data_IF_211306311139
#
_entry.id   IF_211306311139
#
_cell.length_a   1.000
_cell.length_b   1.000
_cell.length_c   1.000
_cell.angle_alpha   90.00
_cell.angle_beta   90.00
_cell.angle_gamma   90.00
#
_symmetry.space_group_name_H-M   'P 1'
#
loop_
_entity.id
_entity.type
_entity.pdbx_description
1 polymer ?
#
# COMPACT_ATOMS: atom_id res chain seq x y z
N UNK A 1 24.35 44.37 -21.91
CA UNK A 1 23.91 43.77 -21.37
C UNK A 1 23.77 42.81 -22.26
N UNK A 2 24.25 41.91 -22.29
CA UNK A 2 23.57 40.60 -23.19
C UNK A 2 22.88 39.71 -21.76
N UNK A 3 21.70 39.60 -21.85
CA UNK A 3 20.86 38.36 -21.34
C UNK A 3 22.00 37.05 -21.19
N UNK A 4 22.30 36.58 -20.37
CA UNK A 4 23.03 34.79 -20.45
C UNK A 4 22.14 34.68 -21.30
N UNK A 5 22.41 33.44 -22.22
CA UNK A 5 21.19 32.64 -22.93
C UNK A 5 21.30 31.41 -21.79
N UNK A 6 20.09 31.37 -21.37
CA UNK A 6 19.43 30.13 -20.20
C UNK A 6 19.99 28.69 -21.27
N UNK A 7 20.94 28.13 -20.10
CA UNK A 7 21.49 26.91 -21.01
C UNK A 7 19.85 25.70 -20.20
N UNK A 8 19.14 25.37 -21.27
CA UNK A 8 17.94 24.40 -20.88
C UNK A 8 18.62 22.94 -19.92
N UNK A 9 19.51 22.66 -20.09
CA UNK A 9 20.52 21.78 -19.53
C UNK A 9 20.67 21.94 -17.87
N UNK A 10 21.34 23.08 -17.75
CA UNK A 10 21.38 23.62 -16.51
C UNK A 10 20.06 23.96 -15.50
N UNK A 11 19.15 24.41 -16.67
CA UNK A 11 17.82 24.47 -16.11
C UNK A 11 17.36 23.26 -15.39
N UNK A 12 17.07 22.33 -16.43
CA UNK A 12 16.50 20.60 -16.19
C UNK A 12 17.56 20.11 -14.91
N UNK A 13 18.53 20.56 -15.20
CA UNK A 13 19.18 20.11 -13.30
C UNK A 13 19.12 20.51 -12.28
N UNK A 14 18.99 22.30 -12.50
CA UNK A 14 18.43 22.73 -11.06
C UNK A 14 16.68 22.17 -10.70
N UNK A 15 15.66 22.06 -11.70
CA UNK A 15 14.59 21.64 -11.24
C UNK A 15 14.70 19.84 -10.84
N UNK A 16 15.46 19.07 -11.27
CA UNK A 16 15.54 18.08 -10.70
C UNK A 16 15.72 18.30 -9.24
N UNK A 17 16.96 19.05 -9.05
CA UNK A 17 17.46 19.69 -7.46
C UNK A 17 16.38 19.89 -6.44
N UNK A 18 15.25 20.70 -7.21
CA UNK A 18 14.41 21.42 -6.58
C UNK A 18 13.44 20.39 -6.28
N UNK A 19 12.98 19.48 -7.36
CA UNK A 19 12.00 18.64 -7.15
C UNK A 19 12.02 17.67 -6.31
N UNK A 20 13.85 16.73 -6.09
CA UNK A 20 14.05 16.04 -4.98
C UNK A 20 14.76 16.70 -3.71
N UNK A 21 14.64 17.69 -3.73
CA UNK A 21 14.78 18.63 -2.66
C UNK A 21 13.88 18.64 -1.65
N UNK A 22 14.44 18.82 -0.33
CA UNK A 22 13.27 18.21 1.09
C UNK A 22 12.23 19.45 0.91
N UNK A 23 12.57 20.84 0.39
CA UNK A 23 11.43 21.84 -0.10
C UNK A 23 10.17 20.96 -0.86
N UNK A 24 10.32 19.77 -1.55
CA UNK A 24 9.19 19.63 -2.03
C UNK A 24 8.54 18.20 -0.99
N UNK A 25 9.59 17.42 -0.53
CA UNK A 25 9.67 15.86 -0.17
C UNK A 25 9.05 15.80 1.37
N UNK A 26 9.14 16.79 2.05
CA UNK A 26 9.21 16.92 3.21
C UNK A 26 7.47 17.64 3.78
N UNK A 27 7.24 18.35 2.56
CA UNK A 27 5.86 19.43 2.74
C UNK A 27 4.75 19.06 2.82
N UNK A 28 3.40 19.21 3.88
CA UNK A 28 1.87 18.97 2.79
C UNK A 28 1.79 19.92 1.70
N UNK A 29 1.42 19.29 0.81
CA UNK A 29 0.85 19.79 -0.70
C UNK A 29 0.27 20.72 -0.56
N UNK A 30 -0.38 21.28 0.28
CA UNK A 30 -1.15 22.36 0.29
C UNK A 30 0.08 23.85 0.65
N UNK A 31 1.46 23.85 1.00
CA UNK A 31 2.25 24.25 1.30
C UNK A 31 3.46 24.40 0.17
N UNK A 32 3.23 23.78 -0.73
CA UNK A 32 4.15 23.61 -1.96
C UNK A 32 3.56 24.75 -2.52
N UNK A 33 4.65 25.77 -3.48
CA UNK A 33 4.94 26.89 -4.33
C UNK A 33 4.49 25.99 -5.96
N UNK A 34 3.15 26.42 -6.18
CA UNK A 34 2.75 25.50 -7.48
C UNK A 34 2.99 25.85 -8.92
N UNK A 35 3.44 27.47 -8.94
CA UNK A 35 4.23 28.15 -9.82
C UNK A 35 5.38 27.94 -10.16
N UNK A 36 6.37 28.03 -9.18
CA UNK A 36 7.79 26.85 -9.03
C UNK A 36 7.61 25.78 -9.36
N UNK A 37 7.16 24.93 -8.95
CA UNK A 37 7.06 23.83 -9.28
C UNK A 37 6.05 23.22 -10.36
N UNK A 38 5.64 24.15 -11.40
CA UNK A 38 5.04 24.27 -12.20
C UNK A 38 5.99 24.25 -13.40
N UNK A 39 6.49 25.33 -12.90
CA UNK A 39 7.65 25.88 -13.97
C UNK A 39 8.86 24.94 -14.02
N UNK A 40 9.04 24.25 -13.19
CA UNK A 40 10.18 23.04 -12.79
C UNK A 40 9.96 21.58 -13.37
N UNK A 41 8.40 21.19 -13.44
CA UNK A 41 7.69 20.61 -14.53
C UNK A 41 8.19 20.92 -16.22
N UNK A 42 7.69 22.49 -16.41
CA UNK A 42 7.58 22.49 -17.98
C UNK A 42 9.33 22.86 -18.15
N UNK A 43 10.28 22.91 -17.74
CA UNK A 43 11.50 22.96 -17.89
C UNK A 43 11.76 21.79 -18.40
N UNK A 44 11.62 20.76 -17.37
CA UNK A 44 11.82 19.14 -17.47
C UNK A 44 11.05 18.25 -18.62
N UNK A 45 10.10 18.77 -19.45
CA UNK A 45 9.30 19.06 -20.37
C UNK A 45 10.09 19.18 -21.54
N UNK A 46 10.10 20.63 -21.37
CA UNK A 46 11.16 21.06 -22.90
C UNK A 46 12.35 20.39 -22.79
N UNK A 47 13.07 19.99 -22.02
CA UNK A 47 14.36 19.56 -21.78
C UNK A 47 14.62 17.92 -22.68
N UNK A 48 13.31 16.95 -22.43
CA UNK A 48 13.39 15.52 -22.44
C UNK A 48 12.85 16.18 -24.07
N UNK A 49 12.15 16.99 -24.47
CA UNK A 49 12.23 17.67 -26.18
C UNK A 49 13.52 17.64 -26.89
N UNK A 50 14.32 18.07 -26.24
CA UNK A 50 15.44 19.08 -26.99
C UNK A 50 16.39 18.38 -26.89
N UNK A 51 16.92 17.17 -26.06
CA UNK A 51 18.24 16.65 -26.14
C UNK A 51 17.84 15.22 -25.85
N UNK A 52 18.49 14.51 -26.71
CA UNK A 52 19.17 13.58 -26.59
C UNK A 52 20.22 12.41 -26.09
N UNK A 53 19.45 12.02 -24.67
CA UNK A 53 20.17 12.31 -23.50
C UNK A 53 20.77 10.87 -23.53
N UNK A 54 21.92 10.54 -23.16
CA UNK A 54 22.58 9.09 -22.70
C UNK A 54 21.55 8.44 -21.67
N UNK A 55 21.09 7.17 -22.34
CA UNK A 55 19.88 6.31 -21.44
C UNK A 55 19.51 6.49 -19.87
N UNK A 56 20.61 6.62 -19.39
CA UNK A 56 20.64 6.57 -17.90
C UNK A 56 19.97 7.87 -17.33
N UNK A 57 20.85 9.01 -18.05
CA UNK A 57 20.11 10.25 -17.79
C UNK A 57 18.71 10.57 -18.44
N UNK A 58 17.94 10.17 -19.84
CA UNK A 58 16.80 9.93 -20.09
C UNK A 58 15.80 9.74 -19.23
N UNK A 59 16.01 8.27 -18.44
CA UNK A 59 15.43 7.87 -17.18
C UNK A 59 14.97 8.76 -15.97
N UNK A 60 16.35 9.57 -15.66
CA UNK A 60 16.25 10.55 -14.89
C UNK A 60 15.54 11.98 -15.03
N UNK A 61 15.47 12.53 -16.01
CA UNK A 61 14.94 13.28 -16.35
C UNK A 61 13.16 12.84 -16.77
N UNK A 62 12.93 11.62 -17.00
CA UNK A 62 11.14 11.70 -17.42
C UNK A 62 10.94 10.94 -15.90
N UNK A 63 11.94 10.46 -14.66
CA UNK A 63 10.79 10.25 -13.38
C UNK A 63 10.83 11.49 -12.58
N UNK A 64 11.77 12.29 -13.24
CA UNK A 64 11.59 13.38 -12.07
C UNK A 64 10.63 14.67 -13.00
N UNK A 65 10.14 14.29 -14.17
CA UNK A 65 8.36 15.01 -14.73
C UNK A 65 7.32 14.12 -14.26
N UNK A 66 7.44 13.08 -14.16
CA UNK A 66 6.52 12.19 -13.83
C UNK A 66 5.89 12.16 -12.26
N UNK A 67 7.52 12.32 -11.68
CA UNK A 67 7.18 12.82 -10.63
C UNK A 67 6.87 14.08 -9.79
N UNK A 68 7.15 14.72 -10.17
CA UNK A 68 6.71 16.54 -10.38
C UNK A 68 5.43 16.46 -10.95
N UNK A 69 4.93 16.39 -12.01
CA UNK A 69 3.61 15.78 -12.82
C UNK A 69 2.61 15.33 -11.66
N UNK A 70 3.13 14.43 -10.32
CA UNK A 70 2.08 13.63 -9.63
C UNK A 70 2.45 14.97 -8.29
N UNK A 71 3.19 15.50 -8.07
CA UNK A 71 3.07 16.22 -7.12
C UNK A 71 2.16 17.70 -7.05
N UNK A 72 2.43 18.11 -8.23
CA UNK A 72 2.00 19.27 -8.56
C UNK A 72 -0.04 19.16 -9.00
N UNK A 73 -0.22 18.13 -9.18
CA UNK A 73 -1.91 17.64 -9.83
C UNK A 73 -2.42 17.79 -7.93
N UNK A 74 -1.48 16.79 -7.42
CA UNK A 74 -1.69 16.50 -6.00
C UNK A 74 -1.92 17.26 -5.01
N UNK A 75 -1.35 18.48 -4.90
CA UNK A 75 -0.93 19.65 -4.79
C UNK A 75 -2.40 20.62 -5.14
N UNK A 76 -2.78 20.62 -6.45
CA UNK A 76 -3.95 21.24 -6.59
C UNK A 76 -5.51 21.20 -6.20
N UNK A 77 -5.40 19.48 -6.69
CA UNK A 77 -6.65 18.77 -5.53
C UNK A 77 -7.12 19.37 -4.24
N UNK A 78 -6.14 19.24 -3.45
CA UNK A 78 -5.30 19.73 -1.73
C UNK A 78 -6.12 21.00 -1.60
N UNK A 79 -6.52 22.14 -2.82
CA UNK A 79 -6.35 23.68 -3.09
C UNK A 79 -7.34 23.76 -4.01
N UNK A 80 -8.65 22.88 -4.00
CA UNK A 80 -9.26 22.99 -4.93
C UNK A 80 -9.16 23.58 -6.08
N UNK A 81 -8.46 23.35 -6.76
CA UNK A 81 -7.99 23.67 -8.34
C UNK A 81 -8.15 22.42 -9.05
N UNK A 82 -8.30 22.80 -10.48
CA UNK A 82 -8.36 21.26 -11.23
C UNK A 82 -7.06 20.62 -12.01
N UNK A 83 -6.77 19.62 -11.80
CA UNK A 83 -5.86 19.03 -12.65
C UNK A 83 -6.08 19.61 -14.28
N UNK A 84 -4.45 19.27 -14.65
CA UNK A 84 -3.99 19.51 -15.69
C UNK A 84 -4.18 18.16 -16.46
N UNK A 85 -5.31 17.60 -17.34
CA UNK A 85 -4.79 16.73 -18.00
C UNK A 85 -4.33 16.25 -18.84
N UNK A 86 -4.19 17.34 -19.76
CA UNK A 86 -3.09 17.49 -21.10
C UNK A 86 -1.41 16.90 -20.73
N UNK A 87 -1.19 17.79 -19.64
CA UNK A 87 0.02 18.10 -18.67
C UNK A 87 0.35 15.96 -18.27
N UNK A 88 -0.73 15.78 -18.05
CA UNK A 88 -0.61 14.02 -17.27
C UNK A 88 -0.37 13.45 -18.24
N UNK A 89 -1.17 13.24 -19.80
CA UNK A 89 -1.79 12.51 -20.65
C UNK A 89 0.27 12.57 -21.60
N UNK A 90 0.03 13.63 -21.70
CA UNK A 90 1.77 14.24 -22.52
C UNK A 90 2.90 13.44 -21.46
N UNK A 91 2.85 13.53 -20.17
CA UNK A 91 4.06 12.85 -19.59
C UNK A 91 3.89 11.59 -19.85
N UNK A 92 3.04 10.87 -19.47
CA UNK A 92 2.93 9.26 -20.19
C UNK A 92 3.32 8.83 -21.46
N UNK A 93 2.46 9.55 -22.16
CA UNK A 93 3.19 9.84 -23.93
C UNK A 93 4.73 9.44 -24.19
N UNK A 94 5.00 10.84 -23.66
CA UNK A 94 7.09 10.87 -23.19
C UNK A 94 7.25 9.20 -22.71
N UNK A 95 6.99 8.38 -21.48
CA UNK A 95 7.12 7.38 -20.70
C UNK A 95 7.12 6.57 -21.67
N UNK A 96 6.30 6.43 -22.48
CA UNK A 96 5.92 5.36 -23.75
C UNK A 96 6.51 5.23 -24.46
N UNK A 97 7.20 6.19 -24.93
CA UNK A 97 8.01 7.15 -26.02
C UNK A 97 9.69 6.18 -25.35
N UNK A 98 9.65 6.21 -24.72
CA UNK A 98 10.96 5.99 -23.28
C UNK A 98 11.28 4.28 -23.34
N UNK A 99 10.35 3.70 -23.52
CA UNK A 99 9.88 2.23 -23.08
C UNK A 99 10.02 2.22 -24.34
N UNK A 100 10.03 2.23 -25.53
CA UNK A 100 9.70 2.08 -26.95
C UNK A 100 11.39 2.35 -27.51
N UNK A 101 11.63 3.39 -26.86
CA UNK A 101 13.78 3.25 -27.37
C UNK A 101 14.22 2.67 -26.44
N UNK A 102 13.84 2.10 -25.33
CA UNK A 102 14.89 1.26 -24.37
C UNK A 102 14.10 -0.30 -24.10
N UNK A 103 13.38 -1.26 -25.15
CA UNK A 103 12.63 -2.25 -24.46
C UNK A 103 13.35 -3.52 -23.40
N UNK A 104 14.82 -3.39 -23.60
CA UNK A 104 15.71 -4.45 -22.82
C UNK A 104 15.91 -3.25 -21.36
N UNK A 105 15.67 -2.26 -21.01
CA UNK A 105 16.04 -1.93 -19.62
C UNK A 105 15.05 -2.25 -18.65
N UNK A 106 15.78 -2.46 -17.26
CA UNK A 106 14.89 -2.90 -16.23
C UNK A 106 14.97 -2.06 -15.33
N UNK A 107 15.12 -0.80 -15.22
CA UNK A 107 15.32 -0.19 -14.45
C UNK A 107 14.20 1.27 -14.58
N UNK A 108 13.31 0.76 -15.14
CA UNK A 108 12.14 1.71 -14.80
C UNK A 108 11.23 1.37 -13.58
N UNK A 109 11.01 0.76 -12.80
CA UNK A 109 10.68 0.21 -11.87
C UNK A 109 10.10 1.47 -10.69
N UNK A 110 10.39 2.66 -10.59
CA UNK A 110 9.87 4.02 -9.72
C UNK A 110 9.10 4.73 -11.22
N UNK A 111 9.56 4.50 -12.16
CA UNK A 111 9.09 5.41 -13.17
C UNK A 111 7.27 4.71 -13.12
N UNK A 112 7.46 3.51 -13.56
CA UNK A 112 6.69 2.78 -13.87
C UNK A 112 5.58 2.90 -12.37
N UNK A 113 5.70 2.67 -11.73
CA UNK A 113 4.97 2.60 -10.38
C UNK A 113 4.41 4.16 -10.18
N UNK A 114 4.82 4.87 -10.58
CA UNK A 114 4.18 6.50 -10.73
C UNK A 114 3.51 7.14 -11.88
N UNK A 115 3.73 5.91 -13.09
CA UNK A 115 2.84 6.20 -14.32
C UNK A 115 1.24 5.89 -14.13
N UNK A 116 1.94 4.83 -12.91
CA UNK A 116 0.46 3.86 -12.79
C UNK A 116 -0.41 4.46 -12.04
N UNK A 117 0.06 5.94 -10.90
CA UNK A 117 -0.53 6.39 -9.71
C UNK A 117 -1.08 7.80 -10.79
N UNK A 118 -0.59 8.36 -12.13
CA UNK A 118 -0.74 9.04 -12.54
C UNK A 118 -2.45 8.30 -13.67
N UNK A 119 -2.15 7.40 -14.12
CA UNK A 119 -3.18 7.22 -14.64
C UNK A 119 -4.69 6.49 -13.88
N UNK A 120 -4.42 5.51 -12.82
CA UNK A 120 -5.23 5.45 -11.68
C UNK A 120 -5.82 6.79 -11.14
N UNK A 121 -5.15 7.67 -10.31
CA UNK A 121 -5.81 8.53 -9.39
C UNK A 121 -5.71 9.43 -10.26
N UNK A 122 -5.12 10.50 -11.41
CA UNK A 122 -5.48 11.77 -12.26
C UNK A 122 -6.05 11.47 -13.08
N UNK A 123 -6.08 10.40 -14.24
CA UNK A 123 -6.67 10.61 -15.50
C UNK A 123 -8.03 9.54 -15.12
N UNK A 124 -8.29 8.76 -14.05
CA UNK A 124 -9.35 7.57 -13.38
C UNK A 124 -9.28 6.75 -14.55
N UNK A 125 -8.09 6.40 -15.42
CA UNK A 125 -8.03 4.99 -15.89
C UNK A 125 -7.11 3.88 -15.19
N UNK A 126 -8.26 3.23 -14.34
CA UNK A 126 -7.74 2.06 -13.93
C UNK A 126 -7.15 0.83 -14.74
N UNK A 127 -7.26 0.94 -16.18
CA UNK A 127 -6.52 -0.52 -16.94
C UNK A 127 -5.65 0.18 -17.57
N UNK A 128 -5.17 1.42 -17.48
CA UNK A 128 -3.63 1.92 -17.95
C UNK A 128 -2.80 2.03 -17.08
N UNK A 129 -3.33 2.20 -15.35
CA UNK A 129 -2.80 2.10 -14.51
C UNK A 129 -2.00 0.88 -13.98
N UNK A 130 -2.91 -0.33 -14.60
CA UNK A 130 -2.44 -1.66 -14.25
C UNK A 130 -1.51 -2.07 -15.10
N UNK A 131 -1.71 -1.64 -16.25
CA UNK A 131 -0.68 -1.72 -17.77
C UNK A 131 0.23 -1.18 -17.42
N UNK A 132 0.61 -0.36 -16.46
CA UNK A 132 2.55 -0.02 -15.80
C UNK A 132 2.64 -0.76 -15.02
N UNK A 133 1.66 -0.81 -13.96
CA UNK A 133 2.05 -1.67 -12.65
C UNK A 133 2.34 -3.29 -12.86
N UNK A 134 1.80 -3.68 -14.06
CA UNK A 134 2.29 -4.92 -14.54
C UNK A 134 3.88 -4.78 -15.37
N UNK A 135 3.88 -4.17 -16.16
CA UNK A 135 5.46 -4.12 -16.47
C UNK A 135 6.77 -3.49 -15.29
N UNK A 136 6.15 -3.22 -14.76
CA UNK A 136 6.94 -2.41 -13.23
C UNK A 136 7.06 -3.58 -12.17
N UNK A 137 5.78 -4.37 -12.15
CA UNK A 137 6.38 -5.67 -11.30
C UNK A 137 7.06 -6.89 -12.09
N UNK A 138 7.42 -6.67 -13.46
CA UNK A 138 8.21 -8.04 -14.07
C UNK A 138 9.64 -7.58 -13.78
N UNK A 139 9.86 -5.86 -13.36
CA UNK A 139 11.00 -5.62 -12.60
C UNK A 139 11.26 -6.00 -11.26
N UNK A 140 10.58 -6.46 -10.81
CA UNK A 140 10.86 -6.83 -9.09
C UNK A 140 10.55 -5.47 -8.39
N UNK A 141 9.74 -4.69 -8.46
CA UNK A 141 9.43 -3.49 -7.71
C UNK A 141 8.07 -3.81 -7.03
N UNK A 142 8.52 -4.07 -5.85
CA UNK A 142 7.87 -4.77 -4.32
C UNK A 142 6.33 -3.90 -4.50
N UNK A 143 5.95 -2.79 -4.67
CA UNK A 143 5.13 -1.59 -4.67
C UNK A 143 4.08 -2.14 -5.75
N UNK A 144 4.76 -2.38 -7.04
CA UNK A 144 3.95 -2.94 -8.44
C UNK A 144 3.45 -4.34 -7.28
N UNK A 145 4.36 -5.20 -7.88
CA UNK A 145 4.47 -6.75 -6.92
C UNK A 145 2.90 -6.57 -6.20
N UNK A 146 2.93 -5.83 -5.24
CA UNK A 146 1.76 -6.02 -4.35
C UNK A 146 0.46 -5.42 -4.61
N UNK A 147 0.33 -4.35 -5.53
CA UNK A 147 -0.55 -4.10 -6.13
C UNK A 147 -1.41 -4.93 -7.26
N UNK A 148 -0.55 -5.90 -7.84
CA UNK A 148 -0.83 -7.26 -8.79
C UNK A 148 -1.73 -7.93 -7.73
N UNK A 149 -1.07 -8.25 -6.86
CA UNK A 149 -1.09 -9.47 -5.53
C UNK A 149 -2.59 -9.05 -5.14
N UNK A 150 -2.46 -7.95 -4.90
CA UNK A 150 -3.84 -7.88 -4.40
C UNK A 150 -5.03 -7.36 -5.23
N UNK A 151 -4.62 -7.25 -6.70
CA UNK A 151 -5.79 -7.19 -7.02
C UNK A 151 -6.51 -8.39 -7.60
N UNK A 152 -5.43 -9.55 -7.84
CA UNK A 152 -5.85 -10.96 -7.91
C UNK A 152 -6.36 -11.35 -6.80
N UNK A 153 -6.33 -11.16 -5.82
CA UNK A 153 -7.15 -11.54 -4.36
C UNK A 153 -8.39 -10.93 -5.02
N UNK A 154 -8.95 -10.03 -4.91
CA UNK A 154 -9.69 -9.37 -4.87
C UNK A 154 -10.35 -9.44 -5.96
N UNK A 155 -9.95 -8.90 -6.74
CA UNK A 155 -10.98 -8.71 -8.40
C UNK A 155 -10.45 -7.12 -9.02
N UNK A 156 -9.65 -6.47 -7.92
CA UNK A 156 -9.92 -5.06 -8.25
C UNK A 156 -9.73 -4.49 -9.52
N UNK A 157 -9.95 -2.82 -9.73
CA UNK A 157 -9.71 -3.10 -11.32
C UNK A 157 -10.90 -3.63 -12.72
N UNK A 158 -11.34 -4.58 -12.43
CA UNK A 158 -12.20 -5.13 -13.21
C UNK A 158 -11.42 -6.49 -13.62
N UNK A 159 -9.79 -6.92 -12.98
CA UNK A 159 -9.51 -8.09 -13.10
C UNK A 159 -9.84 -8.99 -12.92
N UNK A 160 -9.86 -10.03 -13.16
CA UNK A 160 -10.03 -11.20 -12.68
C UNK A 160 -9.37 -12.35 -11.42
N UNK A 161 -10.21 -12.74 -10.47
CA UNK A 161 -9.91 -12.89 -9.18
C UNK A 161 -9.02 -14.61 -9.78
N UNK A 162 -8.11 -14.11 -9.09
CA UNK A 162 -6.41 -15.54 -9.38
C UNK A 162 -5.67 -15.34 -7.90
N UNK A 163 -6.31 -16.80 -7.28
CA UNK A 163 -5.87 -16.33 -5.90
C UNK A 163 -4.35 -17.16 -5.95
N UNK A 164 -4.28 -18.28 -7.12
CA UNK A 164 -2.61 -18.61 -7.39
C UNK A 164 -1.42 -17.73 -7.65
N UNK A 165 -2.22 -16.67 -8.52
CA UNK A 165 -1.34 -15.66 -8.80
C UNK A 165 -1.04 -14.34 -7.41
N UNK A 166 -2.36 -14.03 -7.54
CA UNK A 166 -1.99 -13.92 -5.61
C UNK A 166 -0.79 -14.12 -4.93
N UNK A 167 -1.04 -15.45 -4.66
CA UNK A 167 -0.16 -16.31 -3.82
C UNK A 167 1.20 -15.66 -4.07
N UNK A 168 1.53 -16.33 -5.52
CA UNK A 168 2.74 -15.75 -6.38
C UNK A 168 3.16 -14.43 -5.95
N UNK A 169 2.58 -13.53 -6.35
CA UNK A 169 3.15 -12.39 -6.61
C UNK A 169 3.60 -11.62 -4.92
N UNK A 170 2.59 -12.09 -3.83
CA UNK A 170 2.79 -11.97 -2.63
C UNK A 170 4.48 -12.53 -2.30
N UNK A 171 4.39 -13.90 -2.31
CA UNK A 171 5.74 -14.29 -2.32
C UNK A 171 6.50 -14.11 -2.76
N UNK A 172 6.71 -13.18 -4.03
CA UNK A 172 7.70 -12.13 -5.23
C UNK A 172 8.16 -11.30 -4.10
N UNK A 173 7.04 -10.53 -3.66
CA UNK A 173 7.81 -8.96 -2.68
C UNK A 173 7.91 -9.65 -1.79
N UNK A 174 7.68 -10.44 -0.71
CA UNK A 174 8.63 -11.09 0.00
C UNK A 174 9.69 -11.57 0.09
N UNK A 175 9.99 -11.83 -0.99
CA UNK A 175 11.55 -12.56 -1.13
C UNK A 175 12.32 -11.13 -1.88
N UNK A 176 12.12 -9.93 -1.69
CA UNK A 176 12.76 -8.37 -1.76
C UNK A 176 13.02 -8.37 -0.44
N UNK A 177 12.64 -9.05 0.57
CA UNK A 177 13.26 -8.52 1.95
C UNK A 177 13.07 -7.11 2.28
N UNK A 178 13.67 -6.57 3.02
CA UNK A 178 13.62 -4.99 3.34
C UNK A 178 14.01 -4.16 2.74
N UNK A 179 14.77 -4.43 1.33
CA UNK A 179 14.80 -3.55 0.13
C UNK A 179 13.90 -2.54 0.31
N UNK A 180 12.36 -2.85 0.21
CA UNK A 180 11.78 -2.12 0.04
C UNK A 180 10.90 -1.62 0.98
N UNK A 181 11.62 -1.59 2.33
CA UNK A 181 11.10 -1.26 3.94
C UNK A 181 10.17 -2.38 4.32
N UNK A 182 8.78 -2.11 4.57
CA UNK A 182 7.70 -2.65 5.03
C UNK A 182 6.72 -3.63 3.76
N UNK A 183 7.41 -3.50 2.40
CA UNK A 183 6.76 -4.22 1.49
C UNK A 183 6.22 -5.58 1.50
N UNK A 184 7.56 -6.10 1.94
CA UNK A 184 8.41 -7.91 2.40
C UNK A 184 7.68 -8.03 3.09
N UNK A 185 7.30 -7.38 4.25
CA UNK A 185 6.56 -7.76 5.41
C UNK A 185 4.70 -7.79 5.41
N UNK A 186 4.57 -6.83 4.45
CA UNK A 186 3.13 -6.73 4.05
C UNK A 186 2.97 -7.90 3.39
N UNK A 187 3.07 -8.11 2.19
CA UNK A 187 3.38 -9.07 1.44
C UNK A 187 3.38 -10.67 2.04
N UNK A 188 4.22 -10.62 2.93
CA UNK A 188 4.36 -11.94 4.05
C UNK A 188 2.90 -12.02 4.86
N UNK A 189 2.33 -11.25 5.41
CA UNK A 189 1.12 -11.21 5.90
C UNK A 189 -0.09 -11.39 5.40
N UNK A 190 0.02 -11.00 3.70
CA UNK A 190 -1.23 -11.45 2.87
C UNK A 190 -1.00 -13.11 2.29
N UNK A 191 0.19 -13.62 2.29
CA UNK A 191 0.23 -14.78 1.95
C UNK A 191 0.15 -15.37 3.23
N UNK A 192 0.51 -15.16 3.43
CA UNK A 192 -0.02 -16.25 5.41
C UNK A 192 -1.56 -16.48 5.52
N UNK A 193 -2.11 -14.77 5.38
CA UNK A 193 -3.70 -15.28 5.05
C UNK A 193 -4.53 -15.83 4.11
N UNK A 194 -3.74 -15.83 2.78
CA UNK A 194 -4.59 -16.61 1.43
C UNK A 194 -3.77 -17.91 1.79
N UNK A 195 -2.46 -18.95 2.69
CA UNK A 195 -2.48 -19.97 3.21
C UNK A 195 -3.31 -20.59 4.35
N UNK A 196 -4.37 -19.53 5.09
CA UNK A 196 -5.09 -19.86 5.77
C UNK A 196 -6.32 -20.42 5.07
N UNK A 197 -6.56 -19.71 4.18
CA UNK A 197 -7.99 -19.73 3.38
C UNK A 197 -7.66 -21.24 2.55
N UNK A 198 -6.83 -21.02 1.79
CA UNK A 198 -6.21 -21.63 0.70
C UNK A 198 -5.07 -22.37 0.81
N UNK A 199 -5.20 -23.70 2.35
CA UNK A 199 -3.33 -24.15 2.92
C UNK A 199 -3.27 -25.57 1.34
N UNK A 200 -3.77 -25.66 0.46
CA UNK A 200 -3.65 -26.88 -0.51
C UNK A 200 -2.47 -25.02 -1.63
N UNK A 201 -2.26 -24.49 -1.57
CA UNK A 201 -1.50 -23.37 -2.63
C UNK A 201 -0.44 -23.72 -2.62
N UNK A 202 0.17 -24.66 -1.34
CA UNK A 202 2.07 -24.87 -0.41
C UNK A 202 1.64 -26.26 -0.13
N UNK A 203 2.69 -27.27 -0.80
CA UNK A 203 3.13 -28.40 0.24
C UNK A 203 4.19 -28.28 1.29
N UNK A 204 5.19 -27.26 1.05
CA UNK A 204 6.13 -27.35 2.14
C UNK A 204 5.63 -26.15 3.22
N UNK A 205 5.08 -25.09 2.69
CA UNK A 205 4.88 -23.80 4.08
C UNK A 205 3.29 -23.82 4.27
N UNK A 206 3.30 -24.10 5.71
CA UNK A 206 1.54 -23.68 6.21
C UNK A 206 1.58 -22.16 6.81
N UNK A 207 0.14 -21.75 6.81
CA UNK A 207 0.13 -20.54 7.11
C UNK A 207 0.86 -20.08 8.93
N UNK A 208 1.05 -21.48 9.99
CA UNK A 208 1.69 -21.17 10.63
C UNK A 208 3.14 -21.03 11.05
N UNK A 209 3.46 -21.32 9.82
CA UNK A 209 5.17 -21.23 9.59
C UNK A 209 6.17 -19.41 9.12
N UNK A 210 4.75 -18.47 8.69
CA UNK A 210 4.49 -17.35 8.07
C UNK A 210 5.19 -16.38 9.34
N UNK A 211 4.54 -16.76 10.29
CA UNK A 211 4.90 -15.54 11.54
C UNK A 211 6.28 -15.41 12.33
N UNK A 212 7.02 -16.83 12.16
CA UNK A 212 8.54 -16.03 12.38
C UNK A 212 8.91 -15.74 11.43
N UNK A 213 8.75 -15.87 9.94
CA UNK A 213 9.73 -15.45 8.91
C UNK A 213 9.05 -13.57 8.73
N UNK A 214 8.22 -13.94 9.07
CA UNK A 214 7.32 -11.79 9.02
C UNK A 214 8.30 -11.34 10.37
N UNK A 215 8.35 -11.74 11.85
CA UNK A 215 8.83 -11.37 12.53
C UNK A 215 10.33 -10.98 12.03
N UNK A 216 11.06 -11.70 12.03
CA UNK A 216 12.77 -11.65 11.30
C UNK A 216 12.88 -10.45 10.09
N UNK A 217 11.65 -10.24 9.75
CA UNK A 217 11.77 -9.51 8.37
C UNK A 217 11.85 -7.70 9.48
N UNK A 218 10.81 -7.99 10.39
CA UNK A 218 10.35 -6.61 10.98
C UNK A 218 11.88 -6.34 12.00
N UNK A 219 11.96 -7.61 12.72
CA UNK A 219 13.62 -7.50 13.67
C UNK A 219 14.86 -6.84 12.47
N UNK A 220 15.14 -7.17 11.63
CA UNK A 220 15.88 -6.61 10.52
C UNK A 220 15.46 -5.71 10.14
N UNK A 221 14.49 -4.95 9.96
CA UNK A 221 13.88 -3.37 9.54
C UNK A 221 14.05 -2.46 11.35
N UNK A 222 13.95 -3.15 12.32
CA UNK A 222 14.03 -2.40 13.40
C UNK A 222 15.82 -1.88 13.78
N UNK A 223 15.95 -3.10 13.33
CA UNK A 223 18.11 -2.87 13.32
C UNK A 223 18.88 -2.30 12.12
N UNK A 224 18.13 -1.89 10.97
CA UNK A 224 18.22 -1.34 9.99
C UNK A 224 17.87 0.32 9.78
N UNK A 225 16.98 0.65 10.37
CA UNK A 225 16.26 2.06 10.56
C UNK A 225 16.58 2.71 11.89
N UNK A 226 16.84 1.84 12.90
CA UNK A 226 16.61 2.58 14.30
C UNK A 226 15.31 3.61 14.63
N UNK A 227 14.33 2.76 13.67
CA UNK A 227 12.71 3.41 14.20
C UNK A 227 12.68 2.86 15.44
N UNK A 228 12.12 3.85 16.29
CA UNK A 228 11.55 3.54 17.62
C UNK A 228 10.20 3.32 17.37
N UNK A 229 9.31 3.15 16.17
CA UNK A 229 7.96 2.41 15.82
C UNK A 229 7.70 1.50 16.40
N UNK A 230 7.25 1.14 17.78
CA UNK A 230 6.64 -0.23 18.40
C UNK A 230 6.16 -0.76 17.62
N UNK A 231 5.00 -0.17 16.72
CA UNK A 231 4.19 -1.21 15.42
C UNK A 231 5.14 -1.15 14.35
N UNK A 232 6.02 -1.14 13.87
CA UNK A 232 6.69 -0.90 12.21
C UNK A 232 6.42 -2.06 11.70
N UNK A 233 5.91 -1.71 10.44
CA UNK A 233 5.17 -2.23 9.85
C UNK A 233 3.76 -2.99 10.31
N UNK A 234 3.50 -3.11 11.13
CA UNK A 234 2.37 -3.90 11.98
C UNK A 234 2.28 -4.90 12.74
N UNK A 235 3.32 -5.06 13.60
CA UNK A 235 4.02 -6.32 14.03
C UNK A 235 2.85 -6.51 14.94
N UNK A 236 1.99 -5.34 15.68
CA UNK A 236 1.23 -5.95 16.27
C UNK A 236 -0.28 -6.61 15.69
N UNK A 237 -0.36 -6.46 14.65
CA UNK A 237 -1.51 -6.89 13.82
C UNK A 237 -0.74 -8.18 13.44
N UNK A 238 0.53 -8.45 13.30
CA UNK A 238 0.95 -10.04 12.74
C UNK A 238 0.15 -11.44 13.80
N UNK A 239 1.00 -9.96 15.25
CA UNK A 239 0.39 -11.01 16.92
C UNK A 239 -0.78 -11.59 16.74
N UNK A 240 -1.46 -10.20 16.55
CA UNK A 240 -3.31 -10.28 16.73
C UNK A 240 -3.43 -11.59 15.84
N UNK A 241 -3.64 -11.65 14.18
CA UNK A 241 -4.06 -12.51 13.33
C UNK A 241 -3.46 -13.71 13.79
N UNK A 242 -2.46 -14.21 14.23
CA UNK A 242 -1.46 -15.15 14.68
C UNK A 242 -2.83 -16.07 15.94
N UNK A 243 -3.15 -15.01 16.69
CA UNK A 243 -4.12 -15.51 17.92
C UNK A 243 -5.45 -16.01 17.18
N UNK A 244 -5.69 -14.81 16.49
CA UNK A 244 -7.19 -15.35 16.43
C UNK A 244 -7.14 -15.95 15.04
N UNK A 245 -5.89 -16.46 13.92
CA UNK A 245 -5.93 -18.10 13.35
C UNK A 245 -6.13 -18.77 14.24
N UNK A 246 -5.04 -19.47 15.33
CA UNK A 246 -5.33 -20.33 15.74
C UNK A 246 -6.49 -20.32 16.79
N UNK A 247 -7.28 -19.36 17.16
CA UNK A 247 -8.15 -19.43 18.03
C UNK A 247 -9.47 -19.98 16.91
N UNK A 248 -9.42 -19.33 15.35
CA UNK A 248 -10.23 -19.78 14.57
C UNK A 248 -10.14 -21.25 14.06
N UNK A 249 -9.07 -21.84 13.97
CA UNK A 249 -8.59 -23.17 13.23
C UNK A 249 -8.97 -24.41 14.51
N UNK A 250 -8.43 -24.00 15.85
CA UNK A 250 -8.40 -24.98 16.65
C UNK A 250 -8.81 -24.69 18.12
N UNK A 251 -8.96 -23.63 18.11
CA UNK A 251 -9.90 -22.96 19.64
C UNK A 251 -8.96 -22.84 20.61
N UNK A 252 -7.53 -22.87 19.92
CA UNK A 252 -6.46 -22.35 20.80
C UNK A 252 -6.98 -21.09 21.37
N UNK A 253 -6.20 -20.48 22.85
CA UNK A 253 -6.43 -19.28 23.21
C UNK A 253 -5.00 -18.77 23.69
N UNK A 254 -4.11 -18.57 23.04
CA UNK A 254 -2.88 -17.91 22.92
C UNK A 254 -2.76 -16.51 23.37
N UNK A 255 -3.27 -16.90 24.96
CA UNK A 255 -2.90 -15.34 25.75
C UNK A 255 -1.70 -14.57 25.89
N UNK A 256 -0.57 -15.23 25.53
CA UNK A 256 0.52 -14.40 25.63
C UNK A 256 0.72 -13.72 24.38
N UNK A 257 0.49 -13.97 22.92
CA UNK A 257 -0.03 -13.78 21.46
C UNK A 257 -0.89 -12.11 21.81
N UNK A 258 -1.94 -12.33 22.48
CA UNK A 258 -2.74 -11.28 22.20
C UNK A 258 -2.34 -9.99 23.68
N UNK A 259 -1.90 -10.90 24.58
CA UNK A 259 -1.05 -9.96 25.63
C UNK A 259 0.25 -8.87 24.93
N UNK A 260 0.65 -9.48 24.16
CA UNK A 260 2.12 -8.98 23.28
C UNK A 260 1.77 -7.80 22.41
N UNK A 261 0.44 -7.98 21.57
CA UNK A 261 -0.03 -7.96 20.42
C UNK A 261 -0.91 -6.29 21.05
N UNK A 262 -1.46 -6.05 21.97
CA UNK A 262 -1.50 -5.40 23.29
C UNK A 262 -0.92 -4.34 23.42
N UNK A 263 0.15 -4.81 24.14
CA UNK A 263 1.45 -4.15 24.98
C UNK A 263 2.00 -3.34 23.39
N UNK A 264 2.10 -3.63 21.81
CA UNK A 264 2.52 -3.40 21.04
C UNK A 264 1.55 -1.74 20.57
N UNK A 265 0.64 -2.43 20.49
CA UNK A 265 -0.64 -1.25 20.12
C UNK A 265 -0.85 -0.06 21.07
N UNK A 266 -0.40 -0.48 22.57
CA UNK A 266 -0.46 0.66 23.32
C UNK A 266 0.68 1.30 23.51
N UNK A 267 2.58 1.04 23.59
CA UNK A 267 3.48 1.36 22.87
C UNK A 267 3.88 2.43 21.68
N UNK A 268 2.86 2.05 20.32
CA UNK A 268 2.96 2.72 19.60
C UNK A 268 2.26 4.03 19.33
N UNK A 269 1.19 3.96 20.64
CA UNK A 269 0.34 5.40 20.72
C UNK A 269 0.65 5.89 22.14
N UNK A 270 2.00 6.17 22.69
CA UNK A 270 1.72 6.70 23.75
C UNK A 270 1.12 7.79 24.43
N UNK A 271 0.62 8.76 23.50
CA UNK A 271 0.14 10.04 23.22
C UNK A 271 -1.52 9.51 23.03
N UNK A 272 -1.61 8.91 22.61
CA UNK A 272 -2.80 8.02 21.77
C UNK A 272 -3.21 6.63 22.75
N UNK A 273 -3.32 7.33 23.98
CA UNK A 273 -3.46 5.43 24.93
C UNK A 273 -4.99 5.70 25.09
N UNK A 274 -5.94 6.51 24.26
CA UNK A 274 -7.23 6.35 23.82
C UNK A 274 -7.18 6.72 23.24
N UNK A 275 -7.32 6.16 22.32
CA UNK A 275 -7.55 6.04 20.36
C UNK A 275 -8.71 5.14 20.33
N UNK A 276 -9.69 5.19 19.65
CA UNK A 276 -10.55 4.41 19.71
C UNK A 276 -9.73 2.84 18.81
N UNK A 277 -8.76 3.36 18.26
CA UNK A 277 -8.48 2.00 17.17
C UNK A 277 -7.50 0.98 18.13
N UNK A 278 -6.71 1.33 19.39
CA UNK A 278 -6.45 0.86 20.68
C UNK A 278 -7.27 -0.05 21.05
N UNK A 279 -8.71 0.65 21.45
CA UNK A 279 -9.37 0.35 22.35
C UNK A 279 -10.07 -0.41 21.65
N UNK A 280 -10.87 -0.69 20.46
CA UNK A 280 -11.08 -1.39 19.68
C UNK A 280 -10.38 -2.98 19.59
N UNK A 281 -8.66 -2.78 19.54
CA UNK A 281 -7.99 -4.04 19.44
C UNK A 281 -7.82 -4.53 20.81
N UNK A 282 -7.84 -4.06 21.80
CA UNK A 282 -7.88 -4.52 23.36
C UNK A 282 -9.40 -5.33 23.95
N UNK A 283 -10.21 -4.86 23.26
CA UNK A 283 -11.73 -5.29 23.39
C UNK A 283 -11.37 -7.23 23.06
N UNK A 284 -10.74 -7.32 22.26
CA UNK A 284 -10.27 -8.87 21.62
C UNK A 284 -10.08 -9.57 23.25
N UNK A 285 -10.69 -10.34 23.27
CA UNK A 285 -10.57 -11.25 24.87
C UNK A 285 -10.80 -10.64 26.06
N UNK A 286 -11.93 -9.81 25.81
CA UNK A 286 -12.59 -9.22 27.24
C UNK A 286 -14.00 -9.35 27.13
N UNK A 287 -14.57 -9.64 28.57
CA UNK A 287 -15.84 -10.09 28.57
C UNK A 287 -17.13 -9.35 27.93
N UNK A 288 -16.40 -8.12 27.75
CA UNK A 288 -17.66 -6.81 27.54
C UNK A 288 -17.73 -6.72 25.75
N UNK A 289 -16.60 -7.88 25.28
CA UNK A 289 -16.25 -7.50 23.71
C UNK A 289 -17.77 -7.46 22.82
N UNK A 290 -19.05 -8.25 22.69
CA UNK A 290 -20.18 -8.39 22.20
C UNK A 290 -20.96 -7.50 22.57
N UNK A 291 -20.83 -6.81 24.10
CA UNK A 291 -21.50 -5.62 24.23
C UNK A 291 -21.01 -3.80 23.72
N UNK A 292 -19.33 -4.00 23.54
CA UNK A 292 -18.98 -2.50 23.07
C UNK A 292 -18.13 -2.27 21.57
N UNK A 293 -17.93 -3.60 21.58
CA UNK A 293 -17.23 -3.61 19.89
C UNK A 293 -17.77 -2.46 18.53
N UNK A 294 -19.31 -3.21 18.56
CA UNK A 294 -19.95 -2.43 17.10
C UNK A 294 -20.54 -0.73 17.44
N UNK A 295 -20.37 -0.66 18.60
CA UNK A 295 -19.96 0.88 19.23
C UNK A 295 -18.77 1.67 18.84
N UNK A 296 -18.01 0.76 19.51
CA UNK A 296 -16.69 1.18 19.01
C UNK A 296 -16.50 1.50 17.87
N UNK A 297 -16.48 0.42 17.26
CA UNK A 297 -16.64 0.35 15.45
C UNK A 297 -16.95 1.25 14.58
N UNK A 298 -18.22 1.52 15.27
CA UNK A 298 -18.95 2.71 14.74
C UNK A 298 -17.85 4.70 14.68
N UNK A 299 -17.80 4.17 15.75
CA UNK A 299 -17.28 5.59 16.15
C UNK A 299 -15.87 5.72 15.58
N UNK A 300 -14.91 4.81 15.13
CA UNK A 300 -13.79 4.74 14.15
C UNK A 300 -14.43 6.33 13.17
N UNK A 301 -13.40 7.28 12.16
CA UNK A 301 -13.82 7.91 11.92
C UNK A 301 -13.31 7.43 9.96
N UNK A 302 -12.02 7.29 10.16
CA UNK A 302 -11.05 6.77 8.85
C UNK A 302 -11.78 4.82 8.69
N UNK A 303 -12.64 5.28 7.41
CA UNK A 303 -12.91 3.77 7.21
C UNK A 303 -12.31 2.70 6.59
N UNK A 304 -10.90 2.91 6.68
CA UNK A 304 -10.19 1.56 6.17
C UNK A 304 -9.71 1.29 7.92
N UNK A 305 -9.06 2.19 8.64
CA UNK A 305 -8.83 1.37 10.00
C UNK A 305 -10.13 0.95 10.66
N UNK A 306 -11.53 1.25 10.30
CA UNK A 306 -12.76 0.89 10.51
C UNK A 306 -12.70 -0.92 9.86
N UNK A 307 -12.97 -1.20 8.57
CA UNK A 307 -12.81 -2.42 8.12
C UNK A 307 -11.71 -3.29 8.53
N UNK A 308 -10.52 -2.80 8.75
CA UNK A 308 -9.19 -3.45 9.27
C UNK A 308 -9.32 -4.14 10.69
N UNK A 309 -10.09 -3.05 11.29
CA UNK A 309 -10.52 -3.82 12.92
C UNK A 309 -11.75 -4.68 12.77
N UNK A 310 -12.40 -4.23 11.97
CA UNK A 310 -13.81 -4.80 12.02
C UNK A 310 -13.83 -6.44 11.39
N UNK A 311 -12.77 -6.33 10.62
CA UNK A 311 -12.46 -8.05 10.27
C UNK A 311 -11.74 -8.77 11.30
N UNK A 312 -10.96 -7.93 11.97
CA UNK A 312 -10.34 -8.83 13.41
C UNK A 312 -11.42 -8.92 14.44
N UNK A 313 -12.61 -8.76 14.63
CA UNK A 313 -13.47 -8.49 15.70
C UNK A 313 -14.40 -9.51 14.83
N UNK A 314 -14.78 -9.70 13.51
CA UNK A 314 -15.45 -10.45 13.03
C UNK A 314 -14.92 -12.05 12.90
N UNK A 315 -13.47 -11.87 12.72
CA UNK A 315 -13.05 -13.48 13.24
C UNK A 315 -12.66 -13.65 14.80
N UNK A 316 -12.87 -13.12 15.54
CA UNK A 316 -12.69 -13.16 17.17
C UNK A 316 -14.62 -14.07 17.58
N UNK A 317 -15.49 -13.37 16.87
CA UNK A 317 -16.68 -13.33 16.96
C UNK A 317 -17.45 -14.77 16.19
N UNK A 318 -16.38 -15.01 15.25
CA UNK A 318 -17.00 -16.08 14.26
C UNK A 318 -16.09 -17.31 15.16
N UNK A 319 -15.11 -16.78 15.63
CA UNK A 319 -14.54 -18.63 16.22
C UNK A 319 -14.72 -18.71 17.70
N UNK A 320 -15.53 -17.35 17.93
CA UNK A 320 -16.26 -18.02 19.62
C UNK A 320 -18.20 -17.89 18.87
N UNK A 321 -18.18 -18.43 18.11
CA UNK A 321 -19.71 -18.58 17.21
C UNK A 321 -20.91 -17.80 17.29
N UNK A 322 -20.48 -16.65 17.73
CA UNK A 322 -20.97 -15.57 18.39
C UNK A 322 -21.53 -14.89 16.29
N UNK A 323 -22.28 -15.76 15.27
CA UNK A 323 -23.05 -15.48 14.19
C UNK A 323 -23.78 -14.43 14.10
N UNK A 324 -24.67 -13.99 14.87
CA UNK A 324 -25.22 -12.67 15.04
C UNK A 324 -24.16 -11.59 14.87
N UNK A 325 -23.12 -11.52 16.24
CA UNK A 325 -22.37 -10.48 16.18
C UNK A 325 -21.70 -10.15 14.69
N UNK A 326 -21.13 -11.65 14.08
CA UNK A 326 -20.14 -11.01 13.45
C UNK A 326 -20.89 -10.73 11.88
N UNK A 327 -22.10 -11.10 11.67
CA UNK A 327 -23.11 -10.38 10.79
C UNK A 327 -23.72 -8.87 10.25
N UNK A 328 -23.69 -8.81 11.78
CA UNK A 328 -24.02 -7.38 12.37
C UNK A 328 -22.59 -6.31 11.93
N UNK A 329 -21.54 -6.70 12.41
CA UNK A 329 -20.31 -6.15 11.96
C UNK A 329 -20.01 -5.76 10.81
N UNK A 330 -20.41 -7.22 9.75
CA UNK A 330 -20.16 -7.28 8.23
C UNK A 330 -20.93 -6.37 7.36
N UNK A 331 -22.43 -6.28 8.57
CA UNK A 331 -23.30 -5.53 7.79
C UNK A 331 -22.65 -3.66 7.67
N UNK A 332 -21.97 -3.78 8.65
CA UNK A 332 -21.50 -2.30 8.85
C UNK A 332 -20.12 -2.24 7.25
N UNK A 333 -19.47 -3.03 7.79
CA UNK A 333 -18.50 -3.19 6.82
C UNK A 333 -18.71 -3.05 5.37
N UNK A 334 -19.78 -4.00 4.79
CA UNK A 334 -20.29 -3.80 3.88
C UNK A 334 -21.15 -2.06 3.26
N UNK A 335 -21.26 -1.80 4.19
CA UNK A 335 -21.77 -0.24 4.08
C UNK A 335 -21.08 0.72 3.85
N UNK A 336 -19.86 0.70 3.77
CA UNK A 336 -18.69 1.47 3.40
C UNK A 336 -18.32 0.96 1.90
N UNK A 337 -17.41 2.33 1.55
CA UNK A 337 -16.55 2.55 -0.03
C UNK A 337 -16.16 0.57 0.22
N UNK A 338 -16.36 0.05 -1.32
CA UNK A 338 -16.29 -1.42 -1.36
C UNK A 338 -14.75 -1.37 -1.64
N UNK A 339 -14.06 -0.46 -2.24
CA UNK A 339 -12.41 -0.27 -2.45
C UNK A 339 -11.65 -0.32 -1.27
N UNK A 340 -12.36 0.59 -0.12
CA UNK A 340 -11.30 0.98 1.16
C UNK A 340 -11.65 -0.50 1.82
N UNK A 341 -12.60 -1.73 1.88
CA UNK A 341 -12.92 -3.26 2.72
C UNK A 341 -12.58 -3.57 1.86
N UNK A 342 -12.75 -3.65 0.54
CA UNK A 342 -12.03 -4.74 -0.46
C UNK A 342 -11.72 -6.00 -0.28
N UNK A 343 -10.53 -5.53 0.43
CA UNK A 343 -9.67 -7.26 0.61
C UNK A 343 -10.18 -7.79 2.17
N UNK A 344 -10.75 -7.46 3.08
CA UNK A 344 -11.45 -7.97 4.26
C UNK A 344 -13.01 -8.46 4.09
N UNK A 345 -14.04 -7.66 3.07
CA UNK A 345 -14.97 -8.56 2.70
C UNK A 345 -14.81 -9.39 1.66
N UNK A 346 -13.36 -9.45 0.92
CA UNK A 346 -13.32 -10.57 -0.33
C UNK A 346 -13.21 -12.04 0.52
N UNK A 347 -11.97 -11.83 1.79
CA UNK A 347 -11.46 -12.42 2.49
C UNK A 347 -12.96 -13.60 3.41
N UNK A 348 -13.52 -12.33 3.68
CA UNK A 348 -14.95 -12.80 4.32
C UNK A 348 -15.75 -13.93 3.70
N UNK A 349 -15.70 -13.56 2.37
CA UNK A 349 -16.39 -14.08 1.24
C UNK A 349 -15.88 -15.70 0.69
N UNK A 350 -14.53 -15.56 0.94
CA UNK A 350 -14.01 -16.56 0.70
C UNK A 350 -14.04 -17.93 1.96
N UNK A 351 -14.01 -17.32 3.18
CA UNK A 351 -14.29 -18.01 4.83
C UNK A 351 -16.09 -18.66 3.91
N UNK A 352 -17.15 -17.84 3.59
CA UNK A 352 -17.79 -18.59 3.45
C UNK A 352 -17.88 -19.41 3.19
N UNK A 353 -17.72 -18.91 1.29
CA UNK A 353 -17.39 -20.47 0.17
C UNK A 353 -17.04 -20.94 0.12
N UNK A 354 -15.93 -21.43 1.09
CA UNK A 354 -15.50 -22.42 1.54
C UNK A 354 -15.67 -23.47 2.41
N UNK A 355 -17.28 -22.88 3.15
CA UNK A 355 -17.86 -23.72 4.41
C UNK A 355 -17.17 -23.35 5.90
N UNK A 356 -16.21 -22.67 5.95
CA UNK A 356 -15.67 -22.42 7.00
C UNK A 356 -15.93 -21.14 7.99
N UNK A 357 -16.91 -20.56 6.97
CA UNK A 357 -17.79 -19.43 7.86
C UNK A 357 -18.28 -19.59 8.93
#
# INVERSE_FOLDING_TARGET
>A
MAAAEQNPFNDAKAAIEFIYGDEIQNRLYAEIDLDTLEHAAEVLNTAIDLYDYPTENDLIHHQALIHSTIILNFARIEVDQSVHLDQLEEALEKVDALLEKNPNITDFGNLLFESGHIARFLLDDPRLGYKYWHLCAQQAHAGCMNILAFNYFTGGYGIRQDIEKSYYWHNQTYLTGINFHCAGVYSARKARGILFLFPELSERKQWQDWTPEIMNLIEQLEEEYSDDNANMCGKGQVLLHTYLYELYENNTRNLALLKQANDIFIAAEPNHEASVEVAAFNLIGKPDFFEKSLGLLESIQDPFTKCNIGFSHILYARALKQTHHADAIFSMMSALDSEVCNESLTTIEYLRTRGTW
#
